data_IF_763439567150
#
_entry.id   IF_763439567150
#
_cell.length_a   1.000
_cell.length_b   1.000
_cell.length_c   1.000
_cell.angle_alpha   90.00
_cell.angle_beta   90.00
_cell.angle_gamma   90.00
#
_symmetry.space_group_name_H-M   'P 1'
#
loop_
_entity.id
_entity.type
_entity.pdbx_description
1 polymer ?
#
# COMPACT_ATOMS: atom_id res chain seq x y z
N UNK A 1 18.66 6.32 -7.50
CA UNK A 1 17.92 4.91 -7.94
C UNK A 1 17.06 4.54 -6.98
N UNK A 2 15.76 4.13 -7.26
CA UNK A 2 14.85 3.58 -6.51
C UNK A 2 15.16 2.15 -6.48
N UNK A 3 15.24 1.56 -5.16
CA UNK A 3 15.41 0.28 -5.32
C UNK A 3 13.83 -0.47 -4.93
N UNK A 4 13.66 -1.42 -6.23
CA UNK A 4 12.15 -2.14 -5.70
C UNK A 4 12.22 -3.17 -5.87
N UNK A 5 13.10 -3.72 -5.12
CA UNK A 5 13.40 -5.23 -4.59
C UNK A 5 11.77 -5.34 -3.76
N UNK A 6 11.89 -4.69 -3.10
CA UNK A 6 10.58 -4.84 -1.85
C UNK A 6 9.45 -4.34 -2.19
N UNK A 7 8.92 -4.50 -3.51
CA UNK A 7 7.54 -4.05 -4.26
C UNK A 7 6.42 -4.25 -3.28
N UNK A 8 6.29 -5.47 -2.80
CA UNK A 8 5.16 -5.57 -1.61
C UNK A 8 4.94 -4.81 -0.53
N UNK A 9 6.10 -3.37 0.04
CA UNK A 9 5.32 -2.73 1.37
C UNK A 9 5.36 -1.69 0.70
N UNK A 10 4.89 -0.86 1.56
CA UNK A 10 5.29 0.91 1.76
C UNK A 10 4.59 1.46 3.04
N UNK A 11 5.35 2.50 3.17
CA UNK A 11 4.84 3.37 4.25
C UNK A 11 4.08 4.86 3.74
N UNK A 12 3.18 4.93 4.45
CA UNK A 12 2.18 5.58 4.25
C UNK A 12 1.63 6.75 5.34
N UNK A 13 1.84 8.28 5.18
CA UNK A 13 1.85 9.33 6.64
C UNK A 13 -0.03 8.95 6.59
N UNK A 14 -0.19 9.55 7.81
CA UNK A 14 -1.09 9.18 8.79
C UNK A 14 -2.86 9.83 7.66
N UNK A 15 -2.40 11.04 6.89
CA UNK A 15 -3.44 11.93 6.13
C UNK A 15 -3.64 10.73 4.87
N UNK A 16 -2.80 10.25 4.59
CA UNK A 16 -2.73 9.54 2.97
C UNK A 16 -3.77 8.35 3.69
N UNK A 17 -3.10 7.17 4.77
CA UNK A 17 -4.00 5.91 4.98
C UNK A 17 -5.29 6.19 4.83
N UNK A 18 -6.00 6.59 4.79
CA UNK A 18 -7.05 6.14 4.68
C UNK A 18 -8.08 6.26 3.77
N UNK A 19 -7.06 6.76 2.42
CA UNK A 19 -7.69 6.99 1.24
C UNK A 19 -6.95 5.45 0.61
N UNK A 20 -5.63 5.16 1.15
CA UNK A 20 -5.01 3.91 0.66
C UNK A 20 -6.14 2.51 1.13
N UNK A 21 -6.64 2.50 2.25
CA UNK A 21 -7.38 1.70 2.92
C UNK A 21 -8.41 1.83 2.72
N UNK A 22 -9.20 2.37 1.65
CA UNK A 22 -10.00 2.68 0.97
C UNK A 22 -10.01 1.55 -0.23
N UNK A 23 -9.41 2.31 -0.95
CA UNK A 23 -8.47 1.58 -2.31
C UNK A 23 -8.46 0.08 -2.41
N UNK A 24 -7.83 -0.21 -1.74
CA UNK A 24 -6.80 -1.45 -1.51
C UNK A 24 -7.76 -2.36 -0.51
N UNK A 25 -8.21 -2.07 0.14
CA UNK A 25 -9.34 -2.69 0.77
C UNK A 25 -10.26 -3.09 -0.14
N UNK A 26 -11.07 -2.15 -1.12
CA UNK A 26 -11.78 -2.36 -1.85
C UNK A 26 -11.85 -3.22 -3.08
N UNK A 27 -10.03 -3.36 -3.95
CA UNK A 27 -9.66 -3.79 -4.41
C UNK A 27 -8.83 -5.05 -4.45
N UNK A 28 -8.29 -5.16 -3.27
CA UNK A 28 -7.50 -6.94 -2.57
C UNK A 28 -8.00 -7.20 -1.60
N UNK A 29 -8.68 -6.36 -0.79
CA UNK A 29 -9.49 -7.31 0.08
C UNK A 29 -8.30 -7.69 1.16
N UNK A 30 -8.17 -8.56 1.68
CA UNK A 30 -7.52 -9.73 2.71
C UNK A 30 -5.76 -9.40 2.27
N UNK A 31 -5.87 -9.44 0.97
CA UNK A 31 -4.19 -9.62 0.34
C UNK A 31 -3.26 -8.52 0.88
N UNK A 32 -4.55 -7.38 1.58
CA UNK A 32 -3.03 -6.43 1.87
C UNK A 32 -3.32 -5.93 3.76
N UNK A 33 -2.14 -6.08 4.25
CA UNK A 33 -2.10 -5.87 5.49
C UNK A 33 -1.84 -3.88 5.84
N UNK A 34 -2.40 -3.74 7.13
CA UNK A 34 -1.83 -2.50 7.37
C UNK A 34 -1.37 -2.24 8.75
N UNK A 35 -0.44 -1.55 9.05
CA UNK A 35 -0.01 -2.33 10.43
C UNK A 35 0.77 -0.63 10.55
N UNK A 36 -0.31 -0.32 11.96
CA UNK A 36 0.20 0.99 12.62
C UNK A 36 0.91 0.97 13.62
N UNK A 37 1.81 1.64 14.25
CA UNK A 37 2.61 1.93 15.05
C UNK A 37 3.04 3.83 15.34
N UNK A 38 2.25 3.90 16.67
CA UNK A 38 2.81 5.00 17.18
C UNK A 38 3.89 5.96 16.44
N UNK A 39 3.77 7.18 16.48
CA UNK A 39 4.68 7.69 15.96
C UNK A 39 5.60 7.53 14.27
N UNK A 40 4.95 6.88 13.74
CA UNK A 40 5.64 6.23 12.67
C UNK A 40 4.45 6.07 11.20
N UNK A 41 5.04 6.00 10.05
CA UNK A 41 4.27 5.65 9.06
C UNK A 41 3.60 4.90 9.29
N UNK A 42 1.85 4.44 8.32
CA UNK A 42 1.71 3.26 8.43
C UNK A 42 1.92 2.28 7.44
N UNK A 43 2.57 1.00 7.55
CA UNK A 43 3.28 0.45 6.99
C UNK A 43 2.00 -0.60 6.15
N UNK A 44 2.18 -0.59 4.66
CA UNK A 44 1.08 -1.44 3.76
C UNK A 44 2.15 -2.20 3.31
N UNK A 45 1.26 -3.77 3.19
CA UNK A 45 2.10 -4.87 2.86
C UNK A 45 1.10 -5.50 2.45
N UNK A 46 1.32 -6.48 1.19
CA UNK A 46 0.57 -7.35 0.09
C UNK A 46 1.36 -8.42 0.42
N UNK A 47 0.67 -9.26 0.79
CA UNK A 47 0.84 -11.14 1.07
C UNK A 47 1.00 -11.86 -0.09
N UNK A 48 -0.09 -11.31 -0.65
CA UNK A 48 -1.04 -12.15 -2.07
C UNK A 48 0.18 -12.27 -3.30
N UNK A 49 0.73 -12.93 -3.63
CA UNK A 49 1.99 -12.62 -4.84
C UNK A 49 1.43 -12.55 -6.39
N UNK A 50 0.09 -13.41 -6.48
CA UNK A 50 -0.64 -13.03 -7.64
C UNK A 50 -1.44 -11.80 -7.73
N UNK A 51 -1.24 -11.15 -6.75
CA UNK A 51 -1.78 -9.67 -6.99
C UNK A 51 -0.86 -8.05 -6.20
N UNK A 52 0.28 -8.89 -6.48
CA UNK A 52 1.19 -7.59 -6.49
C UNK A 52 1.58 -6.71 -7.90
N UNK A 53 1.09 -7.36 -8.74
CA UNK A 53 1.08 -6.40 -9.89
C UNK A 53 0.42 -5.53 -9.71
N UNK A 54 -1.18 -5.66 -8.99
CA UNK A 54 -2.16 -5.15 -8.96
C UNK A 54 -2.09 -3.91 -8.37
N UNK A 55 -1.51 -4.42 -6.83
CA UNK A 55 -1.34 -4.06 -5.63
C UNK A 55 0.19 -2.73 -6.16
N UNK A 56 0.78 -2.91 -7.07
CA UNK A 56 1.36 -2.08 -7.68
C UNK A 56 1.06 -0.36 -8.33
N UNK A 57 0.14 -1.49 -8.96
CA UNK A 57 -0.66 -0.43 -10.07
C UNK A 57 -1.53 0.64 -8.98
N UNK A 58 -1.79 0.11 -8.39
CA UNK A 58 -2.76 0.60 -7.15
C UNK A 58 -2.27 2.05 -6.86
N UNK A 59 -1.21 1.37 -5.98
CA UNK A 59 -0.04 2.07 -5.43
C UNK A 59 0.15 3.35 -6.40
N UNK A 60 0.77 2.84 -7.63
CA UNK A 60 1.16 4.15 -8.06
C UNK A 60 0.57 5.19 -8.49
N UNK A 61 -1.19 4.68 -9.41
CA UNK A 61 -2.03 5.38 -9.18
C UNK A 61 -2.61 6.23 -7.68
N UNK A 62 -2.50 6.14 -6.94
CA UNK A 62 -2.78 6.82 -5.53
C UNK A 62 -2.21 7.71 -6.08
N UNK A 63 -0.11 7.57 -6.27
CA UNK A 63 0.90 8.30 -5.72
C UNK A 63 0.77 9.38 -6.44
N UNK A 64 0.26 9.01 -8.33
CA UNK A 64 0.54 10.01 -8.76
C UNK A 64 -1.00 10.93 -8.83
N UNK A 65 -2.10 10.16 -8.28
CA UNK A 65 -3.17 10.79 -8.63
C UNK A 65 -3.30 11.98 -7.68
N UNK A 66 -2.57 12.24 -6.45
CA UNK A 66 -2.74 13.24 -5.42
C UNK A 66 -2.83 14.63 -5.60
#
# INVERSE_FOLDING_TARGET
MCDIRDERSLTVCDVAVARYRTVLGQRLGESVTFTHTDNKPTLIECHDESRLTEFRAIVRELMEGS
#
